data_IF_121091656895
#
_entry.id   IF_121091656895
#
_cell.length_a   1.000
_cell.length_b   1.000
_cell.length_c   1.000
_cell.angle_alpha   90.00
_cell.angle_beta   90.00
_cell.angle_gamma   90.00
#
_symmetry.space_group_name_H-M   'P 1'
#
loop_
_entity.id
_entity.type
_entity.pdbx_description
1 polymer ?
#
# COMPACT_ATOMS: atom_id res chain seq x y z
N UNK A 1 26.26 7.87 -17.24
CA UNK A 1 25.13 8.39 -17.88
C UNK A 1 25.00 9.64 -19.23
N UNK A 2 26.19 9.40 -19.49
CA UNK A 2 26.51 10.19 -21.18
C UNK A 2 25.52 9.84 -22.41
N UNK A 3 24.78 9.92 -23.17
CA UNK A 3 23.70 11.44 -22.94
C UNK A 3 22.41 10.67 -23.82
N UNK A 4 21.39 10.03 -22.48
CA UNK A 4 20.06 9.72 -22.50
C UNK A 4 19.11 11.12 -23.15
N UNK A 5 19.71 11.92 -23.17
CA UNK A 5 18.56 13.02 -23.27
C UNK A 5 19.12 13.50 -24.78
N UNK A 6 19.27 12.81 -25.30
CA UNK A 6 19.58 13.05 -27.12
C UNK A 6 18.40 11.98 -27.55
N UNK A 7 18.26 10.99 -26.42
CA UNK A 7 16.93 10.04 -27.48
C UNK A 7 15.49 10.50 -26.74
N UNK A 8 14.93 11.94 -27.57
CA UNK A 8 13.95 12.73 -27.38
C UNK A 8 12.68 12.13 -28.03
N UNK A 9 12.88 11.58 -29.03
CA UNK A 9 11.71 10.51 -29.71
C UNK A 9 11.34 8.64 -28.89
N UNK A 10 12.57 8.71 -27.65
CA UNK A 10 12.00 7.26 -26.62
C UNK A 10 10.54 7.55 -26.14
N UNK A 11 9.64 6.52 -26.21
CA UNK A 11 8.41 5.89 -25.73
C UNK A 11 8.41 5.31 -24.35
N UNK A 12 9.66 4.58 -23.74
CA UNK A 12 9.23 3.88 -22.92
C UNK A 12 11.16 3.36 -22.16
N UNK A 13 11.47 4.26 -20.92
CA UNK A 13 12.83 3.79 -20.52
C UNK A 13 12.65 2.54 -19.40
N UNK A 14 13.27 1.93 -19.40
CA UNK A 14 13.66 1.26 -18.18
C UNK A 14 15.56 1.46 -17.87
N UNK A 15 15.69 1.53 -16.52
CA UNK A 15 16.33 2.08 -15.84
C UNK A 15 17.01 1.40 -14.56
N UNK A 16 16.53 -0.16 -14.73
CA UNK A 16 16.22 -0.96 -13.31
C UNK A 16 17.99 -1.38 -13.21
N UNK A 17 17.54 -1.68 -11.50
CA UNK A 17 18.92 -1.96 -10.97
C UNK A 17 20.07 -1.47 -11.26
N UNK A 18 19.81 0.03 -11.20
CA UNK A 18 20.98 1.04 -11.34
C UNK A 18 22.06 1.74 -10.07
N UNK A 19 22.65 2.55 -10.42
CA UNK A 19 22.81 3.09 -9.18
C UNK A 19 22.27 4.93 -8.96
N UNK A 20 21.32 4.83 -9.63
CA UNK A 20 20.24 6.15 -8.99
C UNK A 20 19.99 6.50 -8.20
N UNK A 21 20.86 7.78 -7.81
CA UNK A 21 20.34 7.81 -6.54
C UNK A 21 19.34 9.16 -6.03
N UNK A 22 18.92 9.74 -6.87
CA UNK A 22 17.89 10.99 -7.55
C UNK A 22 18.89 12.38 -6.78
N UNK A 23 19.45 12.25 -6.82
CA UNK A 23 20.67 13.87 -6.70
C UNK A 23 21.74 13.80 -7.77
N UNK A 24 22.04 14.89 -8.34
CA UNK A 24 22.91 15.43 -9.19
C UNK A 24 22.77 14.73 -10.33
N UNK A 25 24.14 14.44 -11.58
CA UNK A 25 24.10 14.35 -12.70
C UNK A 25 23.38 12.62 -12.84
N UNK A 26 23.81 11.57 -11.70
CA UNK A 26 23.15 10.27 -11.79
C UNK A 26 21.40 10.34 -10.65
N UNK A 27 20.43 11.36 -10.95
CA UNK A 27 19.06 11.43 -10.59
C UNK A 27 18.07 11.58 -11.74
N UNK A 28 16.90 11.38 -11.25
CA UNK A 28 16.12 11.35 -12.21
C UNK A 28 15.62 13.00 -13.71
N UNK A 29 16.99 13.91 -13.50
CA UNK A 29 16.85 15.14 -14.27
C UNK A 29 17.29 14.57 -15.27
N UNK A 30 18.00 13.56 -16.04
CA UNK A 30 18.31 13.01 -17.65
C UNK A 30 17.06 12.68 -17.97
N UNK A 31 16.60 11.53 -17.29
CA UNK A 31 15.33 11.07 -18.03
C UNK A 31 14.01 12.26 -17.63
N UNK A 32 13.97 12.83 -16.78
CA UNK A 32 12.81 14.16 -16.92
C UNK A 32 12.96 15.15 -18.43
N UNK A 33 13.94 14.91 -18.95
CA UNK A 33 13.91 16.14 -20.83
C UNK A 33 13.21 15.10 -21.53
N UNK A 34 13.11 14.06 -21.31
CA UNK A 34 12.51 12.88 -22.64
C UNK A 34 11.38 13.10 -22.20
N UNK A 35 10.26 14.40 -22.83
CA UNK A 35 9.08 14.90 -22.52
C UNK A 35 7.77 13.73 -22.96
N UNK A 36 8.34 12.96 -24.33
CA UNK A 36 7.54 12.41 -25.10
C UNK A 36 7.14 10.46 -24.25
N UNK A 37 8.33 10.06 -23.00
CA UNK A 37 8.11 8.99 -22.15
C UNK A 37 6.57 9.09 -21.82
N UNK A 38 5.89 7.91 -22.21
CA UNK A 38 4.72 7.18 -21.46
C UNK A 38 4.78 6.38 -20.42
N UNK A 39 6.42 5.76 -20.43
CA UNK A 39 7.00 4.44 -19.60
C UNK A 39 8.30 4.70 -19.06
N UNK A 40 8.17 4.66 -17.53
CA UNK A 40 9.67 4.51 -16.81
C UNK A 40 9.64 3.68 -16.06
N UNK A 41 10.35 2.78 -15.94
CA UNK A 41 10.72 1.60 -15.23
C UNK A 41 12.11 2.07 -14.76
N UNK A 42 12.17 2.56 -13.21
CA UNK A 42 13.67 2.76 -12.64
C UNK A 42 13.87 1.87 -11.32
N UNK A 43 12.96 0.69 -11.39
CA UNK A 43 13.34 -0.51 -9.64
C UNK A 43 14.15 -0.50 -9.77
N UNK A 44 14.86 -0.70 -8.08
CA UNK A 44 16.11 -1.56 -7.91
C UNK A 44 17.51 -0.37 -7.70
N UNK A 45 16.85 0.86 -7.45
CA UNK A 45 17.80 1.85 -7.59
C UNK A 45 17.81 2.50 -6.34
N UNK A 46 18.75 3.87 -5.81
CA UNK A 46 18.51 4.46 -4.72
C UNK A 46 17.84 5.95 -4.60
N UNK A 47 16.80 6.13 -5.39
CA UNK A 47 16.25 7.45 -5.39
C UNK A 47 15.60 8.01 -4.71
N UNK A 48 15.97 9.24 -4.15
CA UNK A 48 14.67 10.02 -3.08
C UNK A 48 13.82 10.70 -3.19
N UNK A 49 13.97 11.70 -4.28
CA UNK A 49 13.13 12.47 -4.87
C UNK A 49 12.47 12.34 -6.21
N UNK A 50 10.96 12.49 -6.65
CA UNK A 50 10.14 12.77 -7.63
C UNK A 50 10.36 14.21 -8.26
N UNK A 51 10.96 14.89 -7.95
CA UNK A 51 11.06 16.37 -8.45
C UNK A 51 10.88 16.49 -10.01
N UNK A 52 11.68 15.65 -10.31
CA UNK A 52 12.18 15.66 -11.59
C UNK A 52 11.22 15.12 -12.61
N UNK A 53 9.94 14.48 -11.86
CA UNK A 53 9.09 13.87 -12.61
C UNK A 53 7.78 15.08 -13.12
N UNK A 54 7.87 15.70 -12.58
CA UNK A 54 7.25 16.90 -12.99
C UNK A 54 6.81 17.29 -14.24
N UNK A 55 7.95 16.93 -15.13
CA UNK A 55 7.87 17.86 -16.41
C UNK A 55 7.72 16.69 -17.37
N UNK A 56 7.61 15.39 -16.79
CA UNK A 56 6.95 14.09 -17.67
C UNK A 56 5.34 14.22 -17.93
N UNK A 57 4.66 15.05 -18.44
CA UNK A 57 3.26 15.17 -17.82
C UNK A 57 2.51 13.64 -18.82
N UNK A 58 2.77 13.55 -19.92
CA UNK A 58 2.30 12.08 -21.20
C UNK A 58 2.67 10.84 -19.76
N UNK A 59 3.44 11.06 -18.97
CA UNK A 59 4.18 9.66 -18.44
C UNK A 59 2.32 8.80 -17.83
N UNK A 60 2.13 7.77 -18.38
CA UNK A 60 1.15 7.06 -18.20
C UNK A 60 1.40 5.61 -16.92
N UNK A 61 2.57 4.84 -17.28
CA UNK A 61 3.70 3.86 -16.58
C UNK A 61 4.54 4.60 -15.62
N UNK A 62 4.60 4.17 -14.22
CA UNK A 62 5.55 4.38 -13.61
C UNK A 62 6.34 3.56 -12.94
N UNK A 63 7.33 2.90 -12.80
CA UNK A 63 7.63 1.71 -11.81
C UNK A 63 8.83 2.03 -10.66
N UNK A 64 8.66 2.23 -9.58
CA UNK A 64 9.63 2.82 -8.77
C UNK A 64 9.58 1.49 -7.69
N UNK A 65 9.80 0.40 -8.06
CA UNK A 65 9.75 -0.55 -6.86
C UNK A 65 11.43 -0.85 -6.25
N UNK A 66 11.74 -1.36 -4.80
CA UNK A 66 12.93 -0.85 -4.11
C UNK A 66 13.65 0.59 -4.32
N UNK A 67 13.18 1.26 -3.65
CA UNK A 67 14.05 2.69 -3.50
C UNK A 67 13.89 2.99 -2.33
N UNK A 68 14.57 4.64 -2.05
CA UNK A 68 14.48 5.00 -0.68
C UNK A 68 13.53 6.70 -0.99
N UNK A 69 12.74 6.24 -1.32
CA UNK A 69 12.03 7.68 -2.14
C UNK A 69 10.93 8.18 -0.39
N UNK A 70 11.03 9.00 0.08
CA UNK A 70 10.20 10.13 0.94
C UNK A 70 9.73 10.88 0.55
N UNK A 71 9.61 11.92 -0.73
CA UNK A 71 8.47 12.54 -0.76
C UNK A 71 7.79 12.19 -1.81
N UNK A 72 6.88 11.95 -1.99
CA UNK A 72 5.62 11.38 -3.08
C UNK A 72 4.87 12.91 -3.55
N UNK A 73 5.15 14.23 -3.38
CA UNK A 73 4.19 15.38 -3.60
C UNK A 73 3.88 15.61 -4.85
N UNK A 74 4.84 15.21 -5.90
CA UNK A 74 4.82 15.37 -6.77
C UNK A 74 3.45 14.86 -7.75
N UNK A 75 3.41 13.69 -6.66
CA UNK A 75 2.53 12.49 -7.33
C UNK A 75 0.62 13.17 -6.84
N UNK A 76 0.88 13.93 -5.24
CA UNK A 76 -0.59 14.04 -4.77
C UNK A 76 -1.62 14.89 -5.79
N UNK A 77 -1.39 15.55 -6.45
CA UNK A 77 -2.51 16.40 -7.63
C UNK A 77 -3.10 14.89 -8.39
N UNK A 78 -2.77 14.17 -8.40
CA UNK A 78 -3.03 12.49 -9.08
C UNK A 78 -3.73 12.20 -8.21
N UNK A 79 -3.13 11.84 -7.06
CA UNK A 79 -3.81 11.11 -6.16
C UNK A 79 -4.99 11.80 -5.52
N UNK A 80 -5.17 13.02 -5.07
CA UNK A 80 -6.17 14.13 -4.64
C UNK A 80 -7.35 14.07 -6.12
N UNK A 81 -7.40 14.30 -7.40
CA UNK A 81 -7.79 14.04 -8.35
C UNK A 81 -8.45 12.53 -7.58
N UNK A 82 -8.09 11.70 -7.47
CA UNK A 82 -8.41 10.32 -7.90
C UNK A 82 -9.51 9.85 -6.74
N UNK A 83 -8.70 10.06 -5.61
CA UNK A 83 -10.04 10.82 -4.18
C UNK A 83 -11.55 11.17 -4.42
N UNK A 84 -11.25 12.69 -5.34
CA UNK A 84 -11.74 13.36 -5.35
C UNK A 84 -13.23 12.87 -6.51
N UNK A 85 -12.58 12.04 -7.34
CA UNK A 85 -13.25 11.22 -8.27
C UNK A 85 -13.93 9.88 -7.36
N UNK A 86 -13.80 9.51 -6.09
CA UNK A 86 -14.29 8.47 -5.64
C UNK A 86 -13.44 7.08 -6.45
N UNK A 87 -12.36 7.41 -6.71
CA UNK A 87 -11.91 5.87 -7.64
C UNK A 87 -10.70 5.36 -6.86
N UNK A 88 -9.99 5.81 -5.58
CA UNK A 88 -9.33 5.45 -4.41
C UNK A 88 -10.06 6.16 -3.77
N UNK A 89 -9.42 5.11 -2.19
CA UNK A 89 -9.43 5.83 -1.37
C UNK A 89 -8.22 5.62 0.08
N UNK A 90 -7.96 6.62 0.40
CA UNK A 90 -6.45 6.65 1.82
C UNK A 90 -7.22 6.24 2.82
N UNK A 91 -5.94 5.19 3.17
CA UNK A 91 -5.43 4.83 4.25
C UNK A 91 -4.26 5.49 5.02
N UNK A 92 -4.30 6.16 5.90
CA UNK A 92 -3.63 6.71 6.39
C UNK A 92 -2.46 5.94 7.53
N UNK A 93 -1.58 5.62 7.70
CA UNK A 93 -0.81 5.11 8.51
C UNK A 93 -0.71 5.65 9.93
N UNK A 94 -1.56 4.68 11.05
CA UNK A 94 -1.60 5.26 12.46
C UNK A 94 -0.49 4.32 13.47
N UNK A 95 -0.02 5.32 14.14
CA UNK A 95 0.65 4.14 15.50
C UNK A 95 0.16 3.24 15.97
N UNK A 96 0.62 2.08 16.19
CA UNK A 96 0.27 1.23 17.83
C UNK A 96 0.53 1.68 18.50
N UNK A 97 1.72 2.11 18.59
CA UNK A 97 2.33 2.46 20.29
C UNK A 97 2.09 3.66 20.79
N UNK A 98 0.94 4.92 19.76
CA UNK A 98 0.27 5.93 20.47
C UNK A 98 1.98 6.91 20.65
N UNK A 99 3.24 7.04 20.32
CA UNK A 99 3.87 7.39 20.03
C UNK A 99 3.78 8.57 18.77
N UNK A 100 3.86 9.57 18.68
CA UNK A 100 3.44 10.18 17.66
C UNK A 100 4.85 10.15 17.07
N UNK A 101 5.26 10.17 15.64
CA UNK A 101 5.34 10.47 14.41
C UNK A 101 6.37 9.50 13.60
N UNK A 102 5.59 8.77 12.75
CA UNK A 102 5.63 8.30 11.68
C UNK A 102 5.41 9.07 10.91
N UNK A 103 6.59 9.64 9.58
CA UNK A 103 5.66 10.19 8.00
C UNK A 103 4.92 9.49 7.65
N UNK A 104 3.35 10.33 8.05
CA UNK A 104 2.45 9.42 7.38
C UNK A 104 2.49 8.69 5.99
N UNK A 105 2.75 7.41 6.07
CA UNK A 105 2.67 6.97 4.35
C UNK A 105 1.17 6.80 4.61
N UNK A 106 0.77 6.71 3.25
CA UNK A 106 -0.79 6.47 3.41
C UNK A 106 -0.61 5.09 2.11
N UNK A 107 -1.01 4.30 2.43
CA UNK A 107 -2.26 3.36 1.36
C UNK A 107 -3.27 3.72 0.78
N UNK A 108 -3.14 3.56 -0.80
CA UNK A 108 -4.22 4.03 -1.01
C UNK A 108 -4.84 2.71 -2.02
N UNK A 109 -6.41 2.36 -1.63
CA UNK A 109 -7.24 1.18 -2.48
C UNK A 109 -8.21 1.76 -3.58
N UNK A 110 -8.06 1.19 -4.43
CA UNK A 110 -9.22 1.13 -5.52
C UNK A 110 -10.60 0.73 -5.08
N UNK A 111 -11.58 1.59 -5.81
CA UNK A 111 -12.91 1.46 -4.98
C UNK A 111 -13.44 0.25 -5.91
N UNK A 112 -12.83 -0.64 -6.77
CA UNK A 112 -13.16 -1.99 -6.97
C UNK A 112 -12.08 -3.37 -7.80
N UNK A 113 -11.59 -4.16 -7.58
CA UNK A 113 -10.50 -5.36 -7.46
C UNK A 113 -10.43 -5.03 -8.86
N UNK A 114 -11.40 -4.69 -9.77
CA UNK A 114 -10.83 -4.78 -11.38
C UNK A 114 -10.38 -3.65 -12.12
N UNK A 115 -10.47 -2.33 -11.00
CA UNK A 115 -9.04 -1.42 -10.97
C UNK A 115 -8.07 -1.24 -11.10
N UNK A 116 -7.81 -2.36 -9.58
CA UNK A 116 -6.55 -3.02 -8.84
C UNK A 116 -6.07 -4.26 -9.86
N UNK A 117 -6.61 -4.67 -10.40
CA UNK A 117 -6.12 -5.91 -11.77
C UNK A 117 -5.88 -5.48 -12.99
N UNK A 118 -5.78 -3.54 -13.91
CA UNK A 118 -5.31 -3.24 -14.18
C UNK A 118 -3.66 -2.99 -14.27
N UNK A 119 -3.82 -2.67 -12.80
CA UNK A 119 -2.16 -2.74 -12.84
C UNK A 119 -0.97 -3.73 -12.81
N UNK A 120 -1.31 -5.09 -12.91
CA UNK A 120 -0.66 -6.42 -13.12
C UNK A 120 -1.54 -7.75 -14.21
N UNK A 121 -1.90 -7.23 -15.20
CA UNK A 121 -2.81 -7.63 -16.41
C UNK A 121 -3.67 -9.07 -15.50
N UNK A 122 -4.38 -8.58 -14.46
CA UNK A 122 -5.56 -9.93 -13.97
C UNK A 122 -4.92 -10.67 -13.30
N UNK A 123 -3.21 -10.93 -13.18
CA UNK A 123 -2.43 -11.60 -12.93
C UNK A 123 -3.50 -12.69 -11.66
N UNK A 124 -3.21 -13.92 -11.27
CA UNK A 124 -3.99 -14.95 -10.23
C UNK A 124 -2.88 -14.81 -9.18
N UNK A 125 -1.99 -13.71 -9.05
CA UNK A 125 -0.75 -13.88 -8.14
C UNK A 125 -0.71 -13.34 -6.51
N UNK A 126 -1.39 -12.63 -7.13
CA UNK A 126 -1.73 -11.66 -5.49
C UNK A 126 -3.24 -11.51 -4.85
N UNK A 127 -3.29 -12.90 -4.62
CA UNK A 127 -4.86 -13.02 -3.64
C UNK A 127 -4.79 -12.11 -2.69
N UNK A 128 -3.98 -12.38 -1.44
CA UNK A 128 -3.94 -11.66 -0.56
C UNK A 128 -4.11 -10.35 -0.63
N UNK A 129 -3.38 -9.43 -1.68
CA UNK A 129 -3.52 -8.07 -1.57
C UNK A 129 -5.27 -7.68 -2.05
N UNK A 130 -5.62 -8.57 -2.93
CA UNK A 130 -7.10 -8.09 -3.66
C UNK A 130 -7.74 -8.52 -2.56
N UNK A 131 -7.44 -9.72 -1.72
CA UNK A 131 -8.66 -10.02 -0.06
C UNK A 131 -8.85 -8.15 0.54
N UNK A 132 -7.18 -7.71 0.84
CA UNK A 132 -6.95 -6.76 1.68
C UNK A 132 -7.62 -5.61 1.00
N UNK A 133 -7.85 -5.33 -0.18
CA UNK A 133 -8.64 -4.44 -1.03
C UNK A 133 -9.66 -4.39 -1.01
N UNK A 134 -10.82 -5.43 -0.37
CA UNK A 134 -11.97 -5.81 -0.72
C UNK A 134 -12.26 -6.07 1.26
N UNK A 135 -11.51 -6.24 1.74
CA UNK A 135 -11.84 -6.22 3.19
C UNK A 135 -11.89 -4.13 3.58
N UNK A 136 -11.08 -3.47 3.05
CA UNK A 136 -10.86 -1.96 3.52
C UNK A 136 -11.81 -1.37 2.98
N UNK A 137 -12.52 -2.06 1.37
CA UNK A 137 -13.71 -1.53 1.07
C UNK A 137 -14.96 -2.11 1.83
N UNK A 138 -14.86 -3.45 2.18
CA UNK A 138 -15.87 -3.29 3.21
C UNK A 138 -16.31 -3.21 4.86
N UNK A 139 -14.63 -2.34 5.53
CA UNK A 139 -14.68 -1.71 6.39
C UNK A 139 -15.64 -0.14 6.70
N UNK A 140 -14.98 0.17 5.27
CA UNK A 140 -15.76 1.37 4.84
C UNK A 140 -17.15 1.41 4.95
N UNK A 141 -17.56 1.05 3.64
CA UNK A 141 -18.92 0.20 3.74
C UNK A 141 -19.96 0.41 4.90
N UNK A 142 -19.22 -0.19 6.32
CA UNK A 142 -20.02 -0.88 7.20
C UNK A 142 -19.66 0.57 8.49
N UNK A 143 -19.16 1.96 8.08
CA UNK A 143 -18.88 2.81 8.61
C UNK A 143 -17.62 3.19 9.58
N UNK A 144 -16.54 2.20 9.25
CA UNK A 144 -15.34 2.23 10.23
C UNK A 144 -14.69 3.32 8.81
N UNK A 145 -13.83 3.85 10.16
CA UNK A 145 -12.35 4.55 9.34
C UNK A 145 -11.17 3.76 9.38
N UNK A 146 -10.94 3.31 8.65
CA UNK A 146 -9.94 2.33 8.71
C UNK A 146 -8.32 3.15 7.84
N UNK A 147 -7.18 2.92 8.84
CA UNK A 147 -5.95 3.47 9.32
C UNK A 147 -5.22 1.86 8.68
N UNK A 148 -3.71 1.99 8.21
CA UNK A 148 -3.04 1.06 8.58
C UNK A 148 -2.69 1.15 9.83
N UNK A 149 -1.93 0.47 10.72
CA UNK A 149 -1.71 0.49 11.78
C UNK A 149 -0.18 -0.31 11.83
N UNK A 150 0.65 0.42 12.07
CA UNK A 150 2.36 0.41 11.96
C UNK A 150 2.92 0.48 13.49
N UNK A 151 3.73 -0.61 13.49
CA UNK A 151 4.76 -0.27 14.88
C UNK A 151 6.64 -0.54 14.57
N UNK A 152 7.44 -0.65 15.57
CA UNK A 152 9.28 -1.05 15.55
C UNK A 152 8.79 -2.17 14.86
N UNK A 153 8.16 -3.05 15.19
CA UNK A 153 8.21 -4.54 14.95
C UNK A 153 7.44 -5.50 14.00
N UNK A 154 5.86 -5.16 13.73
CA UNK A 154 5.03 -4.97 13.40
C UNK A 154 3.98 -4.53 12.86
N UNK A 155 3.19 -4.73 11.67
CA UNK A 155 2.00 -3.96 10.97
C UNK A 155 1.25 -4.48 11.14
N UNK A 156 0.15 -4.19 11.47
CA UNK A 156 -1.26 -4.96 11.51
C UNK A 156 -2.51 -4.03 9.98
N UNK A 157 -2.87 -5.03 8.81
CA UNK A 157 -3.30 -4.41 7.71
C UNK A 157 -4.10 -3.32 8.15
N UNK A 158 -5.16 -3.50 8.98
CA UNK A 158 -5.81 -2.42 9.39
C UNK A 158 -6.14 -2.01 10.72
N UNK A 159 -6.58 -0.91 11.81
CA UNK A 159 -7.30 -0.40 12.63
C UNK A 159 -7.97 0.36 12.19
N UNK A 160 -9.64 -0.59 12.11
CA UNK A 160 -10.70 -0.01 12.14
C UNK A 160 -11.72 0.26 13.34
N UNK A 161 -11.74 2.21 13.10
CA UNK A 161 -12.72 2.59 14.19
C UNK A 161 -14.09 3.30 13.85
N UNK A 162 -14.80 2.87 14.45
CA UNK A 162 -15.97 3.66 14.68
C UNK A 162 -16.57 4.82 15.60
N UNK A 163 -16.99 5.70 15.60
CA UNK A 163 -17.59 6.54 16.71
C UNK A 163 -18.95 6.21 16.83
N UNK A 164 -19.70 6.06 17.73
CA UNK A 164 -21.21 5.55 17.98
C UNK A 164 -21.68 5.91 19.66
N UNK A 165 -22.46 7.29 19.22
CA UNK A 165 -22.82 8.35 20.22
C UNK A 165 -21.78 8.43 21.47
N UNK A 166 -21.26 8.22 22.41
CA UNK A 166 -20.25 8.07 23.70
C UNK A 166 -19.16 7.48 23.03
N UNK A 167 -19.44 6.48 22.56
CA UNK A 167 -18.23 5.34 22.82
C UNK A 167 -17.20 5.18 21.11
N UNK A 168 -15.95 4.92 20.95
CA UNK A 168 -15.06 4.76 20.05
C UNK A 168 -14.77 3.07 19.98
N UNK A 169 -15.66 2.58 19.33
CA UNK A 169 -14.92 1.22 18.72
C UNK A 169 -13.94 1.40 18.01
N UNK A 170 -13.26 0.40 18.29
CA UNK A 170 -12.11 -0.03 18.01
C UNK A 170 -11.62 -1.35 17.70
N UNK A 171 -11.43 -2.00 15.96
CA UNK A 171 -10.96 -3.16 16.13
C UNK A 171 -9.50 -3.18 14.84
N UNK A 172 -8.71 -4.11 15.82
CA UNK A 172 -7.39 -4.41 14.43
C UNK A 172 -8.04 -5.36 13.73
N UNK A 173 -7.62 -5.51 12.64
CA UNK A 173 -8.38 -6.58 10.92
C UNK A 173 -6.56 -6.98 10.89
N UNK A 174 -6.33 -8.23 10.61
CA UNK A 174 -5.55 -8.80 10.06
C UNK A 174 -6.03 -9.48 8.86
N UNK A 175 -5.40 -9.27 7.29
CA UNK A 175 -5.96 -9.95 6.38
C UNK A 175 -4.89 -11.04 5.85
N UNK A 176 -4.87 -12.23 5.96
CA UNK A 176 -4.83 -13.35 4.97
C UNK A 176 -5.14 -13.94 4.03
N UNK A 177 -4.68 -14.66 2.99
CA UNK A 177 -5.32 -15.52 2.03
C UNK A 177 -5.35 -16.88 2.55
N UNK A 178 -4.67 -17.30 3.07
CA UNK A 178 -4.20 -18.83 4.01
C UNK A 178 -3.59 -18.26 5.51
N UNK A 179 -4.39 -19.54 6.11
CA UNK A 179 -3.64 -20.06 7.31
C UNK A 179 -3.51 -21.21 7.98
N UNK A 180 -3.33 -22.54 6.25
CA UNK A 180 -3.34 -23.86 6.01
C UNK A 180 -1.88 -24.07 6.95
N UNK A 181 -0.80 -23.14 6.45
CA UNK A 181 0.68 -23.68 6.54
C UNK A 181 0.75 -22.62 7.90
N UNK A 182 1.52 -23.47 9.15
CA UNK A 182 1.89 -23.03 10.25
C UNK A 182 3.03 -22.20 10.54
N UNK A 183 3.93 -21.95 9.40
CA UNK A 183 4.84 -21.29 9.41
C UNK A 183 4.00 -19.59 9.00
N UNK A 184 2.98 -19.46 8.20
CA UNK A 184 2.08 -18.63 7.96
C UNK A 184 1.57 -17.91 8.69
N UNK A 185 0.88 -18.82 9.47
CA UNK A 185 0.07 -19.14 10.48
C UNK A 185 0.21 -17.96 11.78
N UNK A 186 2.01 -18.51 12.17
CA UNK A 186 3.02 -17.64 12.72
C UNK A 186 3.09 -16.25 12.86
N UNK A 187 3.27 -16.42 11.77
CA UNK A 187 3.60 -14.78 11.33
C UNK A 187 2.28 -13.72 11.35
N UNK A 188 1.38 -14.34 10.59
CA UNK A 188 0.27 -13.27 10.58
C UNK A 188 -0.66 -13.47 11.86
N UNK A 189 -0.39 -14.26 13.16
CA UNK A 189 -1.12 -14.03 14.02
C UNK A 189 -0.14 -13.42 15.06
N UNK A 190 0.89 -13.38 14.92
CA UNK A 190 2.12 -13.15 15.79
C UNK A 190 1.93 -11.17 15.77
N UNK A 191 1.15 -10.21 14.89
CA UNK A 191 0.97 -8.93 15.15
C UNK A 191 -0.14 -8.78 15.95
N UNK A 192 -1.31 -9.69 15.67
CA UNK A 192 -2.57 -9.34 16.84
C UNK A 192 -2.44 -10.13 18.04
N UNK A 193 -1.04 -11.04 18.27
CA UNK A 193 -1.33 -11.86 19.55
C UNK A 193 -0.06 -10.72 20.02
N UNK A 194 0.53 -10.11 19.46
CA UNK A 194 1.99 -9.14 20.39
C UNK A 194 0.90 -7.63 21.56
N UNK A 195 -0.36 -7.32 20.77
CA UNK A 195 -1.20 -6.64 21.58
C UNK A 195 -1.38 -6.69 22.50
N UNK A 196 -0.74 -5.90 23.83
CA UNK A 196 -1.33 -5.76 24.90
C UNK A 196 -3.02 -4.99 25.60
N UNK A 197 -3.47 -4.37 24.26
CA UNK A 197 -4.46 -3.52 24.65
C UNK A 197 -5.90 -4.53 24.92
N UNK A 198 -7.14 -4.23 25.32
CA UNK A 198 -8.24 -5.14 25.39
C UNK A 198 -8.96 -5.07 24.42
N UNK A 199 -8.80 -4.31 23.19
CA UNK A 199 -9.61 -4.27 21.61
C UNK A 199 -9.67 -5.47 21.20
N UNK A 200 -11.08 -5.54 20.17
CA UNK A 200 -11.04 -6.95 19.65
C UNK A 200 -9.87 -7.13 18.57
N UNK A 201 -9.65 -8.17 18.13
CA UNK A 201 -8.63 -8.84 16.94
C UNK A 201 -9.36 -9.84 16.14
N UNK A 202 -9.43 -9.29 15.00
CA UNK A 202 -10.09 -10.05 14.01
C UNK A 202 -8.71 -10.44 12.73
N UNK A 203 -8.96 -11.91 12.20
CA UNK A 203 -8.55 -12.28 11.13
C UNK A 203 -8.83 -12.62 10.27
N UNK A 204 -9.19 -12.23 8.99
CA UNK A 204 -9.48 -12.49 7.65
C UNK A 204 -8.94 -13.09 7.14
N UNK A 205 -10.07 -14.22 6.70
CA UNK A 205 -9.43 -15.36 5.73
C UNK A 205 -10.07 -15.70 4.64
N UNK A 206 -9.70 -16.83 3.44
CA UNK A 206 -10.19 -17.07 2.37
C UNK A 206 -10.29 -18.85 2.99
N UNK A 207 -9.50 -19.44 3.92
CA UNK A 207 -9.53 -20.19 4.62
C UNK A 207 -11.14 -21.13 5.43
N UNK A 208 -11.87 -21.42 4.74
CA UNK A 208 -13.46 -21.68 5.99
C UNK A 208 -12.88 -22.55 7.12
N UNK A 209 -11.94 -23.41 7.39
CA UNK A 209 -11.60 -24.46 8.18
C UNK A 209 -10.80 -23.92 9.27
N UNK A 210 -10.21 -22.68 8.93
CA UNK A 210 -9.10 -21.96 9.82
C UNK A 210 -10.29 -21.10 10.72
N UNK A 211 -11.70 -20.97 10.25
CA UNK A 211 -12.86 -20.00 11.24
C UNK A 211 -12.61 -20.39 12.88
N UNK A 212 -12.65 -19.47 13.57
CA UNK A 212 -12.64 -19.64 15.10
C UNK A 212 -12.00 -19.34 16.12
N UNK A 213 -12.11 -18.85 17.00
CA UNK A 213 -11.50 -18.25 18.15
C UNK A 213 -10.39 -19.17 18.68
N UNK A 214 -9.36 -18.08 18.69
CA UNK A 214 -8.08 -18.96 19.16
C UNK A 214 -7.63 -18.47 20.66
N UNK A 215 -7.15 -19.60 21.20
CA UNK A 215 -6.75 -19.29 22.52
C UNK A 215 -6.22 -17.75 23.40
N UNK A 216 -5.69 -16.79 22.64
CA UNK A 216 -5.56 -15.65 22.74
C UNK A 216 -6.72 -14.35 22.63
N UNK A 217 -7.88 -15.20 22.00
CA UNK A 217 -9.07 -14.38 22.14
C UNK A 217 -9.06 -13.50 20.59
N UNK A 218 -7.97 -13.80 19.58
CA UNK A 218 -8.33 -13.37 18.57
C UNK A 218 -9.37 -14.34 17.10
N UNK A 219 -10.31 -13.26 17.11
CA UNK A 219 -11.47 -13.86 16.28
C UNK A 219 -11.23 -14.30 14.73
N UNK A 220 -11.67 -15.38 14.04
CA UNK A 220 -10.76 -15.80 12.73
C UNK A 220 -11.83 -15.73 12.06
N UNK A 221 -12.47 -15.13 11.22
CA UNK A 221 -13.16 -15.22 10.19
C UNK A 221 -13.16 -15.53 8.88
N UNK A 222 -13.86 -16.27 8.16
CA UNK A 222 -13.82 -16.59 6.32
C UNK A 222 -14.37 -15.38 5.70
N UNK A 223 -13.52 -14.73 5.05
CA UNK A 223 -14.19 -13.42 3.81
C UNK A 223 -15.24 -13.39 3.51
N UNK A 224 -16.14 -14.42 3.44
CA UNK A 224 -17.06 -14.62 2.66
C UNK A 224 -18.56 -15.05 4.06
N UNK A 225 -18.42 -14.82 4.99
CA UNK A 225 -19.16 -14.54 5.94
C UNK A 225 -19.78 -13.10 6.25
#
# INVERSE_FOLDING_TARGET
MSDIAALTGLATLSLNDNVIDGSGPNGLEQPANLTKLTGLSAKGNAIQSLSALRKLTGLTILKLARHRITDISVLNNYLDGLEKAFLIYRAEQTDLTGKALLRPQSRFYPVDIGLRNLTDDFSRKDLGARLECAVYMGLLRRGYRATVGSSRSAEIDFVATRQEFTRMERTYVQVTASLIDEATTKRELAPPQARTDAFPRLVVTLDPSSAGTTAEGIEIVNALD
#
